data_IF_976941213797
#
_entry.id   IF_976941213797
#
_cell.length_a   1.000
_cell.length_b   1.000
_cell.length_c   1.000
_cell.angle_alpha   90.00
_cell.angle_beta   90.00
_cell.angle_gamma   90.00
#
_symmetry.space_group_name_H-M   'P 1'
#
loop_
_entity.id
_entity.type
_entity.pdbx_description
1 polymer ?
#
# COMPACT_ATOMS: atom_id res chain seq x y z
N UNK A 1 -4.89 -6.68 11.35
CA UNK A 1 -6.18 -6.38 10.66
C UNK A 1 -7.15 -7.59 11.29
N UNK A 2 -8.74 -7.11 10.53
CA UNK A 2 -10.18 -8.20 10.67
C UNK A 2 -9.84 -9.18 9.52
N UNK A 3 -9.85 -10.17 9.36
CA UNK A 3 -10.09 -10.87 7.92
C UNK A 3 -11.16 -11.52 7.88
N UNK A 4 -12.13 -11.19 7.07
CA UNK A 4 -13.00 -12.28 6.58
C UNK A 4 -13.37 -12.33 4.93
N UNK A 5 -13.50 -13.63 4.96
CA UNK A 5 -13.45 -14.62 3.48
C UNK A 5 -11.77 -13.91 2.69
N UNK A 6 -10.98 -14.04 3.25
CA UNK A 6 -9.76 -13.65 2.96
C UNK A 6 -9.25 -12.31 2.30
N UNK A 7 -10.20 -11.29 2.78
CA UNK A 7 -10.71 -10.47 2.85
C UNK A 7 -10.00 -9.20 4.02
N UNK A 8 -9.03 -8.56 4.22
CA UNK A 8 -8.62 -7.59 5.22
C UNK A 8 -9.82 -6.61 4.96
N UNK A 9 -10.87 -6.89 6.14
CA UNK A 9 -12.15 -5.84 6.00
C UNK A 9 -12.06 -4.47 6.80
N UNK A 10 -11.08 -4.30 7.69
CA UNK A 10 -10.56 -3.72 9.08
C UNK A 10 -9.38 -3.72 9.46
N UNK A 11 -9.06 -2.69 9.48
CA UNK A 11 -7.10 -2.46 10.36
C UNK A 11 -6.98 -1.74 11.16
N UNK A 12 -5.85 -1.61 11.95
CA UNK A 12 -5.49 -0.44 12.67
C UNK A 12 -4.12 -0.78 12.62
N UNK A 13 -3.29 0.43 12.52
CA UNK A 13 -1.63 0.31 12.67
C UNK A 13 -1.07 1.75 13.18
N UNK A 14 -0.31 1.13 14.51
CA UNK A 14 0.07 2.45 15.43
C UNK A 14 1.67 2.74 14.63
N UNK A 15 2.11 3.63 14.96
CA UNK A 15 3.45 4.08 14.71
C UNK A 15 4.21 4.69 15.66
N UNK A 16 4.73 4.13 17.18
CA UNK A 16 4.92 4.66 18.34
C UNK A 16 6.13 5.50 18.16
N UNK A 17 7.01 5.66 17.55
CA UNK A 17 7.78 6.71 16.87
C UNK A 17 7.23 8.39 16.42
N UNK A 18 6.45 8.16 15.96
CA UNK A 18 5.70 9.36 15.16
C UNK A 18 4.16 9.69 15.89
N UNK A 19 4.02 8.78 16.61
CA UNK A 19 2.76 9.08 17.49
C UNK A 19 1.51 9.17 16.87
N UNK A 20 1.46 8.30 15.34
CA UNK A 20 0.34 7.91 14.28
C UNK A 20 -0.62 6.92 14.41
N UNK A 21 -1.92 7.05 14.78
CA UNK A 21 -2.59 5.83 14.57
C UNK A 21 -4.02 5.71 13.77
N UNK A 22 -3.55 4.78 13.01
CA UNK A 22 -4.33 4.37 11.54
C UNK A 22 -5.37 3.95 11.51
N UNK A 23 -6.30 3.52 11.24
CA UNK A 23 -7.70 2.85 11.20
C UNK A 23 -8.46 2.93 10.40
N UNK A 24 -9.11 1.62 9.86
CA UNK A 24 -10.01 2.08 9.02
C UNK A 24 -10.10 0.77 7.88
N UNK A 25 -11.16 0.40 6.48
CA UNK A 25 -11.53 -0.88 5.72
C UNK A 25 -12.90 -0.33 5.03
N UNK A 26 -12.98 -1.40 5.05
CA UNK A 26 -13.70 -1.50 3.53
C UNK A 26 -15.36 -2.00 4.35
N UNK A 27 -14.99 -2.37 5.81
CA UNK A 27 -16.31 -2.82 6.52
C UNK A 27 -16.99 -1.18 6.86
N UNK A 28 -16.27 -0.11 6.59
CA UNK A 28 -17.18 1.23 7.47
C UNK A 28 -17.05 2.28 5.81
N UNK A 29 -16.12 1.96 4.73
CA UNK A 29 -15.47 2.73 3.57
C UNK A 29 -14.82 4.18 3.83
N UNK A 30 -14.24 3.92 4.92
CA UNK A 30 -13.35 5.32 5.38
C UNK A 30 -11.95 4.78 5.95
N UNK A 31 -11.57 5.43 6.33
CA UNK A 31 -10.30 5.60 7.07
C UNK A 31 -9.72 6.35 7.74
N UNK A 32 -9.24 6.86 9.06
CA UNK A 32 -8.96 7.63 10.13
C UNK A 32 -7.36 8.04 10.31
N UNK A 33 -6.64 8.80 10.57
CA UNK A 33 -5.61 9.15 11.27
C UNK A 33 -5.79 9.80 12.66
N UNK A 34 -5.23 9.44 13.77
CA UNK A 34 -4.87 10.12 14.79
C UNK A 34 -3.33 10.75 15.31
N UNK A 35 -3.22 11.70 14.81
CA UNK A 35 -1.92 11.87 14.97
C UNK A 35 -1.81 13.02 16.73
N UNK A 36 -1.48 12.61 17.48
CA UNK A 36 -1.43 13.07 18.93
C UNK A 36 -2.75 13.21 19.45
N UNK A 37 -3.15 14.41 19.60
CA UNK A 37 -4.52 14.42 20.31
C UNK A 37 -6.05 15.14 19.09
N UNK A 38 -5.40 15.15 17.79
CA UNK A 38 -5.50 15.29 16.29
C UNK A 38 -6.41 14.21 15.51
N UNK A 39 -7.77 14.10 15.44
CA UNK A 39 -8.37 12.94 14.52
C UNK A 39 -8.59 13.56 13.45
N UNK A 40 -8.44 13.00 12.11
CA UNK A 40 -8.63 13.44 10.73
C UNK A 40 -8.81 12.31 10.00
N UNK A 41 -10.16 12.48 9.01
CA UNK A 41 -10.73 12.05 8.28
C UNK A 41 -9.47 11.60 6.98
N UNK A 42 -9.17 10.69 6.11
CA UNK A 42 -8.30 10.43 5.15
C UNK A 42 -9.07 10.40 4.30
N UNK A 43 -7.95 11.00 2.93
CA UNK A 43 -9.10 10.98 1.84
C UNK A 43 -9.52 9.86 1.02
N UNK A 44 -10.14 9.79 0.02
CA UNK A 44 -10.30 8.69 -0.78
C UNK A 44 -9.03 8.99 -1.96
N UNK A 45 -8.98 7.74 -2.32
CA UNK A 45 -8.07 7.83 -3.62
C UNK A 45 -8.69 8.07 -5.15
N UNK A 46 -8.14 8.91 -5.73
CA UNK A 46 -8.90 9.32 -6.94
C UNK A 46 -9.01 8.11 -7.77
N UNK A 47 -9.15 6.82 -7.74
CA UNK A 47 -9.08 5.49 -8.28
C UNK A 47 -8.27 5.33 -9.79
N UNK A 48 -7.10 6.26 -9.78
CA UNK A 48 -6.92 6.30 -11.19
C UNK A 48 -5.80 4.96 -11.86
N UNK A 49 -5.96 5.03 -12.92
CA UNK A 49 -5.29 3.74 -13.79
C UNK A 49 -3.92 3.46 -13.29
N UNK A 50 -3.30 2.75 -12.85
CA UNK A 50 -2.17 2.14 -12.86
C UNK A 50 -1.03 2.71 -14.28
N UNK A 51 -1.53 2.52 -15.24
CA UNK A 51 -1.37 2.77 -16.48
C UNK A 51 -0.76 4.48 -17.05
N UNK A 52 -2.04 4.81 -16.21
CA UNK A 52 -2.25 6.71 -16.15
C UNK A 52 -1.06 7.22 -15.20
N UNK A 53 -1.02 6.43 -13.74
CA UNK A 53 -0.06 6.55 -12.69
C UNK A 53 1.58 7.05 -13.36
N UNK A 54 1.72 5.78 -14.16
CA UNK A 54 3.13 5.67 -14.16
C UNK A 54 3.24 6.44 -15.56
N UNK A 55 2.59 7.20 -16.09
CA UNK A 55 2.52 8.08 -17.50
C UNK A 55 3.14 9.32 -17.15
N UNK A 56 2.48 9.73 -15.55
CA UNK A 56 2.34 11.13 -14.96
C UNK A 56 3.79 11.71 -14.47
N UNK A 57 4.43 12.62 -15.09
CA UNK A 57 5.85 12.97 -14.56
C UNK A 57 5.64 13.45 -13.37
N UNK A 58 7.20 12.78 -12.64
CA UNK A 58 7.11 13.10 -11.37
C UNK A 58 6.17 12.52 -10.21
N UNK A 59 5.28 11.18 -10.97
CA UNK A 59 4.59 10.58 -9.87
C UNK A 59 5.44 9.86 -8.41
N UNK A 60 4.81 10.37 -7.50
CA UNK A 60 5.78 10.19 -6.26
C UNK A 60 5.26 8.52 -6.02
N UNK A 61 6.26 7.66 -6.29
CA UNK A 61 6.51 6.13 -6.04
C UNK A 61 7.09 6.10 -4.77
N UNK A 62 6.59 5.35 -3.52
CA UNK A 62 7.16 4.88 -2.24
C UNK A 62 7.98 3.62 -2.24
N UNK A 63 9.27 3.54 -1.69
CA UNK A 63 9.99 2.42 -2.36
C UNK A 63 11.38 2.30 -0.81
N UNK A 64 12.23 1.32 -0.98
CA UNK A 64 12.95 0.69 0.27
C UNK A 64 13.83 1.42 -0.02
N UNK A 65 14.46 2.72 0.82
CA UNK A 65 15.84 3.42 0.74
C UNK A 65 17.20 2.31 0.57
N UNK A 66 17.31 1.30 1.14
CA UNK A 66 17.88 0.36 1.19
C UNK A 66 18.41 -1.08 0.30
N UNK A 67 16.66 -1.73 0.12
CA UNK A 67 16.37 -3.04 -0.55
C UNK A 67 15.65 -2.84 -1.54
N UNK A 68 16.30 -2.61 -2.43
CA UNK A 68 15.46 -2.18 -3.93
C UNK A 68 16.39 -3.47 -4.53
N UNK A 69 15.40 -4.31 -5.04
CA UNK A 69 15.77 -5.41 -5.93
C UNK A 69 15.81 -4.96 -7.50
N UNK A 70 16.17 -5.69 -8.21
CA UNK A 70 16.37 -5.50 -10.21
C UNK A 70 15.17 -4.84 -10.10
N UNK A 71 13.51 -5.72 -10.23
CA UNK A 71 12.65 -5.44 -10.55
C UNK A 71 12.13 -4.51 -10.08
N UNK A 72 12.26 -4.01 -9.02
CA UNK A 72 11.69 -2.95 -8.54
C UNK A 72 12.54 -2.04 -9.27
N UNK A 73 13.63 -2.07 -9.45
CA UNK A 73 14.52 -0.43 -10.47
C UNK A 73 13.73 -0.48 -11.54
N UNK A 74 13.93 -1.89 -12.39
CA UNK A 74 13.02 -1.79 -13.64
C UNK A 74 12.00 -0.93 -13.78
N UNK A 75 10.82 -1.11 -12.91
CA UNK A 75 9.53 -1.06 -12.61
C UNK A 75 9.69 0.94 -12.55
N UNK A 76 10.46 1.40 -11.75
CA UNK A 76 10.84 2.63 -11.26
C UNK A 76 11.37 3.40 -12.38
N UNK A 77 11.85 2.44 -13.08
CA UNK A 77 12.68 3.09 -14.22
C UNK A 77 11.60 3.31 -15.67
N UNK A 78 10.76 2.49 -15.35
CA UNK A 78 9.83 2.24 -16.27
C UNK A 78 8.55 3.42 -16.23
N UNK A 79 8.94 4.38 -15.43
CA UNK A 79 8.02 5.13 -14.81
C UNK A 79 8.59 6.95 -15.31
N UNK A 80 7.64 7.91 -15.97
CA UNK A 80 7.89 9.32 -15.86
C UNK A 80 8.67 10.20 -14.88
N UNK A 81 9.88 9.91 -15.07
CA UNK A 81 10.83 10.89 -14.16
C UNK A 81 10.24 10.95 -12.72
N UNK A 82 9.93 9.63 -12.05
CA UNK A 82 9.24 9.40 -10.52
C UNK A 82 9.92 10.13 -9.63
N UNK A 83 9.17 10.14 -8.84
CA UNK A 83 9.70 10.94 -7.30
C UNK A 83 9.94 9.78 -6.23
N UNK A 84 10.90 9.42 -5.87
CA UNK A 84 11.04 8.49 -4.83
C UNK A 84 10.54 8.96 -3.17
N UNK A 85 9.95 8.66 -2.51
CA UNK A 85 9.49 8.81 -1.44
C UNK A 85 10.07 7.37 -0.57
N UNK A 86 11.08 7.80 0.06
CA UNK A 86 11.72 6.36 1.25
C UNK A 86 11.32 6.06 2.27
N UNK A 87 10.31 4.69 2.74
CA UNK A 87 10.04 4.80 3.92
C UNK A 87 10.07 3.04 4.35
N UNK A 88 10.45 2.51 5.89
CA UNK A 88 10.75 1.40 5.92
C UNK A 88 9.09 1.04 6.13
N UNK A 89 9.76 -0.85 6.20
CA UNK A 89 8.27 -1.45 6.63
C UNK A 89 6.99 -1.09 5.99
N UNK A 90 5.79 -1.48 6.91
CA UNK A 90 4.14 -1.31 6.65
C UNK A 90 4.38 -0.13 6.29
N UNK A 91 5.15 0.85 6.98
CA UNK A 91 4.99 2.56 6.96
C UNK A 91 4.62 2.68 5.62
N UNK A 92 4.91 1.89 4.19
CA UNK A 92 4.95 2.53 2.83
C UNK A 92 3.61 2.29 2.58
N UNK A 93 2.70 1.82 3.34
CA UNK A 93 1.17 1.65 2.75
C UNK A 93 0.70 3.14 3.90
N UNK A 94 1.05 3.54 4.45
CA UNK A 94 0.38 4.47 5.16
C UNK A 94 0.65 5.64 4.75
N UNK A 95 2.02 5.97 3.57
CA UNK A 95 2.09 7.40 2.74
C UNK A 95 1.69 7.18 2.01
N UNK A 96 0.73 5.89 1.21
CA UNK A 96 0.06 5.93 0.08
C UNK A 96 -1.57 6.85 0.97
N UNK A 97 -1.41 6.14 2.14
CA UNK A 97 -2.84 6.37 3.07
C UNK A 97 -3.06 8.18 3.11
N UNK A 98 -1.85 8.92 3.18
CA UNK A 98 -1.32 10.06 3.79
C UNK A 98 -1.62 11.03 2.22
N UNK A 99 -2.10 10.47 1.34
CA UNK A 99 -1.70 10.84 -0.14
C UNK A 99 -0.09 11.57 -0.70
N UNK A 100 0.89 11.39 0.41
CA UNK A 100 2.13 10.99 0.11
C UNK A 100 2.95 10.51 -1.22
N UNK A 101 2.70 9.33 -1.16
CA UNK A 101 2.88 8.98 -3.03
C UNK A 101 1.46 7.63 -3.11
N UNK A 102 1.47 7.69 -4.37
CA UNK A 102 0.87 6.86 -5.60
C UNK A 102 0.68 5.85 -5.92
N UNK A 103 1.79 5.35 -5.82
CA UNK A 103 2.62 3.83 -6.27
C UNK A 103 3.06 3.04 -4.60
N UNK A 104 2.87 2.15 -4.53
CA UNK A 104 3.76 1.09 -3.70
C UNK A 104 4.41 -0.23 -4.45
N UNK A 105 5.52 0.06 -5.65
CA UNK A 105 5.38 -1.95 -5.59
C UNK A 105 6.70 -2.56 -4.81
N UNK A 106 6.26 -3.62 -4.17
CA UNK A 106 6.60 -5.06 -3.77
C UNK A 106 7.06 -6.29 -4.41
N UNK A 107 8.17 -6.10 -5.17
CA UNK A 107 8.80 -6.95 -5.72
C UNK A 107 9.71 -7.98 -4.59
N UNK A 108 9.56 -8.11 -3.67
CA UNK A 108 10.24 -8.37 -2.63
C UNK A 108 9.67 -9.47 -1.65
N UNK A 109 9.76 -10.81 -0.71
CA UNK A 109 8.79 -11.23 -0.24
C UNK A 109 8.68 -10.32 0.94
N UNK A 110 7.39 -10.66 1.72
CA UNK A 110 6.44 -10.38 2.58
C UNK A 110 5.53 -11.09 3.22
N UNK A 111 5.79 -11.34 4.48
CA UNK A 111 4.38 -11.92 5.09
C UNK A 111 2.95 -11.98 5.10
N UNK A 112 1.97 -12.03 5.24
CA UNK A 112 0.52 -11.67 5.46
C UNK A 112 0.15 -10.71 6.72
N UNK A 113 1.64 -10.43 7.84
CA UNK A 113 1.12 -10.35 9.01
C UNK A 113 2.05 -8.50 9.03
N UNK A 114 2.71 -8.31 7.79
CA UNK A 114 3.62 -7.35 7.01
C UNK A 114 3.00 -6.52 6.22
N UNK A 115 1.39 -6.80 5.78
CA UNK A 115 0.70 -6.17 4.66
C UNK A 115 -1.04 -5.41 5.75
N UNK A 116 -1.43 -7.36 5.99
CA UNK A 116 -3.07 -7.09 6.42
C UNK A 116 -3.84 -6.03 6.69
N UNK A 117 -3.01 -5.44 7.86
CA UNK A 117 -3.76 -4.21 8.80
C UNK A 117 -3.78 -2.77 7.45
N UNK A 118 -2.33 -2.95 7.07
CA UNK A 118 -2.36 -1.67 6.24
C UNK A 118 -2.69 -1.69 5.27
N UNK A 119 -3.03 -2.75 4.67
CA UNK A 119 -4.02 -3.13 3.27
C UNK A 119 -5.71 -3.11 3.39
N UNK A 120 -6.13 -3.05 4.37
CA UNK A 120 -7.15 -2.59 5.01
C UNK A 120 -7.47 -1.33 5.32
N UNK A 121 -6.63 -0.79 5.64
CA UNK A 121 -6.85 0.80 5.71
C UNK A 121 -7.37 1.22 4.39
N UNK A 122 -6.05 1.00 3.44
CA UNK A 122 -5.82 1.96 1.94
C UNK A 122 -7.57 0.76 1.63
N UNK A 123 -7.49 -0.03 1.41
CA UNK A 123 -9.09 -0.51 0.27
C UNK A 123 -10.08 0.14 1.16
N UNK A 124 -9.83 0.86 2.30
CA UNK A 124 -11.18 1.73 3.46
C UNK A 124 -11.18 2.99 2.16
N UNK A 125 -9.75 3.40 1.49
CA UNK A 125 -10.14 4.35 0.99
C UNK A 125 -10.07 4.47 -0.32
N UNK A 126 -10.48 3.22 -1.21
CA UNK A 126 -10.43 2.95 -2.40
C UNK A 126 -9.27 2.53 -3.28
N UNK A 127 -8.24 2.59 -2.70
CA UNK A 127 -6.50 1.84 -3.05
C UNK A 127 -6.85 0.22 -3.63
N UNK A 128 -6.34 -0.07 -4.31
CA UNK A 128 -5.57 -1.50 -4.77
C UNK A 128 -5.27 -1.65 -4.30
N UNK A 129 -4.29 -3.56 -4.00
CA UNK A 129 -3.11 -3.91 -3.77
C UNK A 129 -3.63 -5.09 -4.44
N UNK A 130 -2.52 -4.88 -5.75
CA UNK A 130 -2.74 -6.18 -6.53
C UNK A 130 -1.63 -6.73 -6.94
N UNK A 131 -1.58 -8.23 -7.34
CA UNK A 131 -0.61 -9.35 -7.23
C UNK A 131 0.07 -8.97 -8.63
N UNK A 132 1.28 -9.27 -8.67
CA UNK A 132 2.48 -9.18 -10.10
C UNK A 132 2.68 -10.66 -10.25
N UNK A 133 2.13 -11.13 -11.60
CA UNK A 133 2.62 -12.45 -11.61
C UNK A 133 3.26 -12.21 -13.22
N UNK A 134 4.61 -13.05 -13.25
CA UNK A 134 5.09 -12.91 -14.78
C UNK A 134 6.01 -11.18 -14.85
N UNK A 135 5.97 -10.35 -13.57
CA UNK A 135 6.25 -9.36 -14.14
C UNK A 135 5.68 -8.33 -14.57
N UNK A 136 3.74 -8.87 -14.16
CA UNK A 136 3.08 -7.51 -14.77
C UNK A 136 2.17 -7.62 -13.43
N UNK A 137 1.50 -6.47 -13.18
CA UNK A 137 0.06 -5.89 -12.37
C UNK A 137 -0.58 -7.12 -13.13
N UNK A 138 -1.33 -8.05 -12.48
CA UNK A 138 -3.18 -8.22 -12.50
C UNK A 138 -4.63 -7.62 -11.93
N UNK A 139 -5.77 -7.95 -12.11
CA UNK A 139 -6.85 -7.63 -11.31
C UNK A 139 -7.12 -8.11 -10.34
N UNK A 140 -6.80 -9.12 -9.71
CA UNK A 140 -5.84 -10.00 -8.65
C UNK A 140 -5.79 -9.62 -7.18
N UNK A 141 -6.61 -9.14 -6.29
CA UNK A 141 -6.33 -8.00 -5.35
C UNK A 141 -5.33 -9.52 -4.04
N UNK A 142 -4.60 -9.09 -3.22
CA UNK A 142 -3.81 -9.80 -2.18
C UNK A 142 -5.03 -10.55 -1.13
N UNK A 143 -4.72 -11.81 -0.85
CA UNK A 143 -5.84 -12.74 -0.36
C UNK A 143 -5.25 -13.08 0.64
N UNK A 144 -5.73 -12.87 1.96
CA UNK A 144 -5.34 -13.43 3.27
C UNK A 144 -5.64 -14.33 4.03
N UNK A 145 -5.15 -15.20 5.03
CA UNK A 145 -5.17 -16.64 5.99
C UNK A 145 -5.68 -17.61 5.24
N UNK A 146 -4.12 -17.57 3.81
CA UNK A 146 -3.85 -18.45 2.96
C UNK A 146 -2.99 -19.51 4.14
N UNK A 147 -2.94 -20.90 3.39
CA UNK A 147 -1.91 -21.62 3.87
C UNK A 147 -0.79 -21.59 3.88
N UNK A 148 -0.21 -20.91 2.74
CA UNK A 148 0.97 -20.19 2.94
C UNK A 148 1.06 -18.82 3.05
N UNK A 149 1.81 -18.72 4.22
CA UNK A 149 1.24 -16.85 4.70
C UNK A 149 2.87 -16.21 3.67
N UNK A 150 3.20 -16.39 2.79
CA UNK A 150 4.09 -15.86 2.24
C UNK A 150 3.03 -14.91 1.00
N UNK A 151 3.08 -13.98 0.81
CA UNK A 151 2.35 -12.64 0.36
C UNK A 151 3.30 -12.54 -1.55
N UNK A 152 2.69 -13.25 -2.55
CA UNK A 152 2.88 -12.97 -3.50
C UNK A 152 3.55 -11.56 -4.00
N UNK A 153 4.21 -11.12 -5.05
CA UNK A 153 4.81 -10.07 -4.97
C UNK A 153 3.64 -8.53 -5.97
N UNK A 154 3.53 -7.60 -5.63
CA UNK A 154 2.21 -7.10 -5.90
C UNK A 154 2.58 -5.46 -5.47
N UNK A 155 1.24 -4.71 -6.09
CA UNK A 155 1.80 -2.87 -6.54
C UNK A 155 0.30 -2.93 -6.24
N UNK A 156 0.61 -1.73 -4.76
CA UNK A 156 -0.71 -0.61 -4.16
C UNK A 156 -0.60 0.70 -5.34
N UNK A 157 -2.03 0.98 -5.10
CA UNK A 157 -1.87 2.20 -6.11
C UNK A 157 -3.86 2.40 -6.17
#
# INVERSE_FOLDING_TARGET
ALIQNNKPIYGVVYTPVLDKLFYGGTQTGEAWLINGEAKSQLQHSKQESLVDLIAQEGIPIVASRSHRNKDTEDFIDGCNNPIIVSMGSSLKFLVLAEGNAHIYPRFAPTMEWDTAAADAVLRGLGYNVFIVEGGKPTQKPLDYNKEDLLNPYFIAH
#
